data_IF_404542018066
#
_entry.id   IF_404542018066
#
_cell.length_a   1.000
_cell.length_b   1.000
_cell.length_c   1.000
_cell.angle_alpha   90.00
_cell.angle_beta   90.00
_cell.angle_gamma   90.00
#
_symmetry.space_group_name_H-M   'P 1'
#
loop_
_entity.id
_entity.type
_entity.pdbx_description
1 polymer ?
#
# COMPACT_ATOMS: atom_id res chain seq x y z
N UNK A 1 21.60 -11.77 17.25
CA UNK A 1 19.99 -12.21 17.49
C UNK A 1 18.79 -11.46 16.62
N UNK A 2 18.43 -11.86 15.17
CA UNK A 2 17.66 -10.83 15.03
C UNK A 2 16.51 -10.73 15.58
N UNK A 3 15.53 -10.10 16.59
CA UNK A 3 14.88 -9.15 17.44
C UNK A 3 13.17 -10.06 16.39
N UNK A 4 12.90 -10.75 16.30
CA UNK A 4 11.78 -11.21 15.33
C UNK A 4 10.90 -10.31 16.25
N UNK A 5 10.22 -9.14 15.28
CA UNK A 5 9.43 -7.99 15.12
C UNK A 5 7.98 -8.89 15.33
N UNK A 6 7.11 -8.64 16.37
CA UNK A 6 5.77 -9.12 16.07
C UNK A 6 5.06 -8.21 14.77
N UNK A 7 4.13 -9.14 13.88
CA UNK A 7 3.59 -7.94 12.46
C UNK A 7 3.21 -6.65 13.13
N UNK A 8 2.17 -6.65 14.06
CA UNK A 8 1.80 -5.79 14.54
C UNK A 8 2.30 -4.60 15.10
N UNK A 9 3.67 -4.97 16.26
CA UNK A 9 4.30 -3.89 16.13
C UNK A 9 5.34 -3.34 15.02
N UNK A 10 5.04 -4.10 13.65
CA UNK A 10 6.11 -3.20 12.75
C UNK A 10 5.26 -2.50 11.91
N UNK A 11 4.06 -2.26 12.33
CA UNK A 11 2.58 -1.81 12.20
C UNK A 11 2.95 -0.82 12.68
N UNK A 12 2.49 -1.23 13.74
CA UNK A 12 2.59 0.35 14.76
C UNK A 12 4.01 0.94 14.19
N UNK A 13 5.16 0.89 14.46
CA UNK A 13 6.14 1.89 14.12
C UNK A 13 5.92 2.22 12.75
N UNK A 14 5.57 1.49 11.56
CA UNK A 14 4.93 2.23 10.77
C UNK A 14 4.32 3.64 10.49
N UNK A 15 3.52 3.77 11.52
CA UNK A 15 2.69 4.77 11.88
C UNK A 15 3.12 6.51 11.65
N UNK A 16 2.47 7.34 10.67
CA UNK A 16 3.05 8.64 10.07
C UNK A 16 4.19 8.35 9.31
N UNK A 17 4.45 7.17 8.38
CA UNK A 17 5.12 6.90 7.53
C UNK A 17 4.64 6.37 6.26
N UNK A 18 4.93 6.74 4.74
CA UNK A 18 4.54 6.14 3.99
C UNK A 18 4.96 4.97 3.62
N UNK A 19 3.56 4.25 3.45
CA UNK A 19 3.39 3.01 3.51
C UNK A 19 3.03 2.75 1.52
N UNK A 20 3.13 1.42 1.53
CA UNK A 20 2.79 0.61 0.22
C UNK A 20 2.23 -0.66 0.39
N UNK A 21 0.65 -0.53 0.29
CA UNK A 21 -0.21 -1.39 0.60
C UNK A 21 -0.48 -2.25 -0.52
N UNK A 22 -0.28 -3.64 -0.98
CA UNK A 22 -0.50 -4.39 -1.67
C UNK A 22 -1.61 -5.32 -1.36
N UNK A 23 -3.05 -5.13 -2.02
CA UNK A 23 -4.43 -6.13 -1.47
C UNK A 23 -4.19 -6.91 -2.35
N UNK A 24 -5.16 -8.15 -2.00
CA UNK A 24 -5.68 -9.19 -2.86
C UNK A 24 -6.49 -8.58 -3.80
N UNK A 25 -6.41 -9.25 -5.22
CA UNK A 25 -6.60 -8.78 -6.41
C UNK A 25 -6.54 -7.59 -7.09
N UNK A 26 -4.95 -7.43 -7.19
CA UNK A 26 -4.30 -6.26 -8.05
C UNK A 26 -4.57 -5.16 -7.74
N UNK A 27 -4.96 -4.55 -6.58
CA UNK A 27 -5.24 -3.33 -6.27
C UNK A 27 -4.02 -2.87 -5.29
N UNK A 28 -3.44 -1.74 -5.59
CA UNK A 28 -2.22 -1.53 -4.50
C UNK A 28 -2.30 -0.13 -4.63
N UNK A 29 -2.57 0.67 -3.24
CA UNK A 29 -2.33 1.90 -2.99
C UNK A 29 -0.83 2.33 -1.71
N UNK A 30 -0.72 3.78 -2.31
CA UNK A 30 0.46 4.33 -1.27
C UNK A 30 -0.06 5.56 -0.80
N UNK A 31 0.09 5.43 0.44
CA UNK A 31 -0.03 6.53 0.97
C UNK A 31 0.41 6.38 2.57
N UNK A 32 0.28 7.32 3.60
CA UNK A 32 0.39 7.61 4.89
C UNK A 32 -0.35 7.02 5.81
N UNK A 33 0.34 6.35 6.54
CA UNK A 33 -0.24 5.42 7.44
C UNK A 33 -0.71 6.02 8.81
N UNK A 34 -2.18 6.57 9.26
CA UNK A 34 -2.57 7.39 10.30
C UNK A 34 -2.49 6.71 11.60
N UNK A 35 -2.69 5.52 11.03
CA UNK A 35 -3.45 4.50 12.00
C UNK A 35 -3.96 3.31 11.54
N UNK A 36 -4.18 1.98 12.64
CA UNK A 36 -4.73 0.62 12.32
C UNK A 36 -5.44 0.25 13.74
N UNK A 37 -6.40 -0.86 13.53
CA UNK A 37 -7.50 -1.80 14.84
C UNK A 37 -6.51 -2.67 14.52
N UNK A 38 -6.88 -3.82 15.87
CA UNK A 38 -6.78 -4.67 16.12
C UNK A 38 -6.56 -6.27 14.76
N UNK A 39 -7.72 -5.54 13.91
CA UNK A 39 -7.79 -6.16 12.65
C UNK A 39 -7.15 -6.23 11.50
N UNK A 40 -5.97 -5.14 11.51
CA UNK A 40 -5.21 -4.29 10.94
C UNK A 40 -5.95 -3.51 9.68
N UNK A 41 -6.99 -3.31 10.06
CA UNK A 41 -7.99 -2.38 8.61
C UNK A 41 -7.29 -1.09 9.10
N UNK A 42 -6.73 -0.63 8.03
CA UNK A 42 -5.53 0.29 7.98
C UNK A 42 -6.38 1.89 7.81
N UNK A 43 -5.76 2.87 8.13
CA UNK A 43 -5.92 4.96 7.86
C UNK A 43 -5.50 4.96 7.19
N UNK A 44 -5.09 5.30 5.75
CA UNK A 44 -4.19 6.10 5.36
C UNK A 44 -4.34 7.49 5.19
N UNK A 45 -3.69 8.45 4.72
CA UNK A 45 -3.64 9.67 4.39
C UNK A 45 -3.19 10.33 3.28
N UNK A 46 -3.70 10.92 2.27
CA UNK A 46 -2.70 11.66 0.70
C UNK A 46 -2.29 10.05 -0.15
N UNK A 47 -3.69 9.32 -0.03
CA UNK A 47 -3.37 8.07 -1.11
C UNK A 47 -3.35 8.18 -2.25
N UNK A 48 -2.93 7.42 -3.12
CA UNK A 48 -2.84 7.51 -4.52
C UNK A 48 -3.42 5.74 -4.72
N UNK A 49 -4.11 5.54 -5.27
CA UNK A 49 -4.22 4.10 -5.76
C UNK A 49 -3.56 4.16 -7.00
N UNK A 50 -2.79 2.58 -7.35
CA UNK A 50 -2.00 2.22 -8.10
C UNK A 50 -2.88 1.73 -8.96
N UNK A 51 -3.19 1.83 -10.15
CA UNK A 51 -3.83 0.49 -11.02
C UNK A 51 -2.44 0.10 -12.18
N UNK A 52 -2.19 -1.20 -11.77
CA UNK A 52 -1.37 -2.04 -13.08
C UNK A 52 -1.63 -1.22 -14.15
N UNK A 53 -1.81 -0.18 -14.76
CA UNK A 53 -1.56 -0.04 -16.37
C UNK A 53 -0.63 -0.81 -16.85
N UNK A 54 -1.37 -1.51 -17.35
CA UNK A 54 -1.23 -2.76 -18.34
C UNK A 54 -1.46 -1.72 -19.76
N UNK A 55 0.03 -1.73 -20.11
CA UNK A 55 0.87 -0.64 -21.31
C UNK A 55 -0.04 -1.15 -22.70
N UNK A 56 -1.23 -0.85 -22.55
CA UNK A 56 -2.27 -0.73 -24.05
C UNK A 56 -3.13 0.26 -24.71
N UNK A 57 -2.44 1.51 -24.07
CA UNK A 57 -2.96 2.79 -24.88
C UNK A 57 -2.22 3.57 -25.53
N UNK A 58 -0.79 2.79 -26.39
CA UNK A 58 0.21 3.85 -26.77
C UNK A 58 0.61 2.85 -28.32
N UNK A 59 0.00 1.92 -28.90
CA UNK A 59 0.02 1.07 -29.96
C UNK A 59 -1.05 1.63 -31.06
N UNK A 60 -2.54 1.64 -30.64
CA UNK A 60 -3.31 2.42 -31.35
C UNK A 60 -3.32 3.62 -31.80
N UNK A 61 -2.04 4.56 -31.97
CA UNK A 61 -2.63 5.35 -33.08
C UNK A 61 -1.61 5.82 -34.38
N UNK A 62 -0.85 4.13 -34.44
CA UNK A 62 0.14 4.32 -35.51
C UNK A 62 -1.16 3.33 -36.65
N UNK A 63 -2.11 3.63 -37.34
CA UNK A 63 -3.10 3.41 -38.24
C UNK A 63 -3.90 4.36 -39.29
#
# INVERSE_FOLDING_TARGET
MASQLLPLELIDKCVGSRIWVIMKGDKEFSGTLVGFDDYVNMVLEDVTELYEQHLHYCLSSTG
#
